data_IF_790289582458
#
_entry.id   IF_790289582458
#
_cell.length_a   1.000
_cell.length_b   1.000
_cell.length_c   1.000
_cell.angle_alpha   90.00
_cell.angle_beta   90.00
_cell.angle_gamma   90.00
#
_symmetry.space_group_name_H-M   'P 1'
#
loop_
_entity.id
_entity.type
_entity.pdbx_description
1 polymer ?
#
# COMPACT_ATOMS: atom_id res chain seq x y z
N UNK A 1 17.28 -12.38 -26.39
CA UNK A 1 16.10 -11.46 -26.17
C UNK A 1 16.03 -11.10 -25.15
N UNK A 2 16.39 -9.49 -25.02
CA UNK A 2 16.75 -8.75 -24.16
C UNK A 2 15.12 -8.08 -23.61
N UNK A 3 15.01 -8.50 -22.61
CA UNK A 3 13.48 -7.82 -21.90
C UNK A 3 13.55 -6.64 -21.44
N UNK A 4 12.50 -5.89 -21.76
CA UNK A 4 12.36 -4.11 -21.36
C UNK A 4 12.64 -4.18 -20.38
N UNK A 5 13.39 -3.44 -19.45
CA UNK A 5 14.23 -2.51 -18.45
C UNK A 5 12.37 -2.55 -17.44
N UNK A 6 12.15 -3.52 -16.77
CA UNK A 6 11.54 -3.39 -16.07
C UNK A 6 11.83 -2.83 -14.16
N UNK A 7 11.60 -2.31 -14.13
CA UNK A 7 12.30 -1.65 -12.31
C UNK A 7 12.43 -2.88 -10.67
N UNK A 8 13.62 -3.17 -10.77
CA UNK A 8 13.32 -3.99 -9.96
C UNK A 8 13.48 -3.47 -8.68
N UNK A 9 13.11 -1.80 -8.68
CA UNK A 9 13.27 -1.14 -7.45
C UNK A 9 12.14 -0.33 -7.83
N UNK A 10 11.23 -0.49 -5.93
CA UNK A 10 10.29 0.56 -6.27
C UNK A 10 10.90 2.10 -6.03
N UNK A 11 9.98 3.35 -6.91
CA UNK A 11 10.62 4.23 -6.35
C UNK A 11 10.05 4.84 -4.88
N UNK A 12 9.18 4.47 -4.23
CA UNK A 12 8.97 5.06 -3.07
C UNK A 12 7.52 5.80 -3.30
N UNK A 13 6.39 5.74 -1.95
CA UNK A 13 5.42 6.20 -1.76
C UNK A 13 5.13 7.64 -2.68
N UNK A 14 6.12 8.24 -2.11
CA UNK A 14 5.95 9.64 -2.64
C UNK A 14 6.01 9.59 -4.59
N UNK A 15 6.67 8.48 -4.74
CA UNK A 15 6.83 9.00 -6.46
C UNK A 15 5.87 7.70 -6.78
N UNK A 16 4.89 7.08 -6.36
CA UNK A 16 4.07 6.05 -6.26
C UNK A 16 3.47 6.88 -7.90
N UNK A 17 2.59 6.09 -8.72
CA UNK A 17 1.73 6.34 -9.87
C UNK A 17 0.58 6.55 -8.75
N UNK A 18 -0.24 7.17 -8.97
CA UNK A 18 -1.89 6.74 -8.65
C UNK A 18 -1.73 7.63 -7.54
N UNK A 19 -0.91 8.49 -6.84
CA UNK A 19 -0.49 9.22 -5.57
C UNK A 19 -0.27 8.03 -4.36
N UNK A 20 0.07 6.69 -5.16
CA UNK A 20 0.36 5.70 -3.96
C UNK A 20 -0.54 5.05 -3.87
N UNK A 21 -1.98 4.96 -4.60
CA UNK A 21 -2.69 3.74 -4.69
C UNK A 21 -2.60 2.42 -5.25
N UNK A 22 -1.84 2.47 -5.42
CA UNK A 22 -1.14 0.88 -5.94
C UNK A 22 -1.20 0.04 -5.17
N UNK A 23 -1.20 -1.59 -5.41
CA UNK A 23 -0.99 -2.71 -5.17
C UNK A 23 0.31 -2.38 -3.79
N UNK A 24 1.51 -1.79 -4.65
CA UNK A 24 2.45 -2.13 -3.60
C UNK A 24 1.89 -1.05 -2.56
N UNK A 25 1.34 -0.18 -2.99
CA UNK A 25 1.64 1.05 -1.95
C UNK A 25 0.50 0.99 -0.98
N UNK A 26 -0.46 -0.28 -0.98
CA UNK A 26 -1.38 -0.74 -0.34
C UNK A 26 -0.39 -1.57 0.84
N UNK A 27 0.24 -2.78 0.24
CA UNK A 27 1.04 -3.67 0.46
C UNK A 27 1.77 -2.69 1.72
N UNK A 28 2.88 -1.79 1.58
CA UNK A 28 3.40 -0.83 2.55
C UNK A 28 2.73 -0.17 3.45
N UNK A 29 1.48 0.56 3.17
CA UNK A 29 0.26 1.15 4.21
C UNK A 29 0.07 -0.50 5.35
N UNK A 30 -0.20 -1.27 4.18
CA UNK A 30 -0.67 -2.23 5.62
C UNK A 30 0.17 -2.46 6.70
N UNK A 31 1.61 -3.12 5.90
CA UNK A 31 2.53 -3.05 6.84
C UNK A 31 2.71 -1.96 7.80
N UNK A 32 2.46 -0.85 7.88
CA UNK A 32 2.58 0.58 8.70
C UNK A 32 1.22 -0.25 9.75
N UNK A 33 0.21 -0.69 9.61
CA UNK A 33 -0.62 -0.68 10.56
C UNK A 33 -0.51 -2.14 11.27
N UNK A 34 -0.08 -2.98 10.63
CA UNK A 34 0.89 -4.01 11.67
C UNK A 34 2.15 -4.52 12.27
N UNK A 35 2.56 -3.05 12.08
CA UNK A 35 3.64 -2.57 12.32
C UNK A 35 5.04 -3.80 12.03
N UNK A 36 5.14 -3.81 10.73
CA UNK A 36 5.54 -4.65 10.32
C UNK A 36 6.82 -3.40 9.83
N UNK A 37 6.55 -2.06 9.14
CA UNK A 37 7.41 -1.40 8.84
C UNK A 37 6.88 0.05 9.72
N UNK A 38 8.17 0.44 9.86
CA UNK A 38 7.65 2.09 10.79
C UNK A 38 7.00 3.03 9.63
N UNK A 39 6.04 3.95 9.97
CA UNK A 39 5.03 4.27 9.34
C UNK A 39 6.33 5.76 8.17
N UNK A 40 7.63 6.25 8.79
CA UNK A 40 8.27 6.29 7.95
C UNK A 40 8.88 5.66 6.94
N UNK A 41 8.39 4.71 6.76
CA UNK A 41 9.35 4.12 5.43
C UNK A 41 8.56 4.58 4.25
N UNK A 42 9.28 4.37 3.22
CA UNK A 42 8.44 4.86 1.76
C UNK A 42 8.65 3.49 1.16
N UNK A 43 9.48 2.84 1.34
CA UNK A 43 10.23 1.80 0.58
C UNK A 43 11.01 2.76 -0.39
N UNK A 44 11.32 3.28 -0.56
CA UNK A 44 12.03 4.43 -1.92
C UNK A 44 13.53 3.57 -2.02
N UNK A 45 13.68 2.77 -3.38
CA UNK A 45 14.96 1.90 -3.64
C UNK A 45 14.65 0.66 -3.02
N UNK A 46 13.63 0.20 -2.59
CA UNK A 46 13.79 -1.17 -2.53
C UNK A 46 13.65 -2.24 -3.65
N UNK A 47 14.23 -3.34 -3.50
CA UNK A 47 13.82 -4.47 -4.21
C UNK A 47 12.25 -4.91 -3.97
N UNK A 48 12.37 -5.01 -5.44
CA UNK A 48 10.74 -5.91 -5.44
C UNK A 48 10.72 -6.93 -4.55
N UNK A 49 11.49 -7.91 -4.66
CA UNK A 49 11.52 -9.33 -3.85
C UNK A 49 11.46 -9.03 -2.61
N UNK A 50 11.99 -7.50 -2.03
CA UNK A 50 11.94 -7.35 -0.65
C UNK A 50 10.58 -7.22 -0.02
N UNK A 51 10.16 -6.53 -1.31
CA UNK A 51 8.66 -6.25 -0.82
C UNK A 51 7.85 -7.23 -0.71
N UNK A 52 8.48 -8.09 -1.73
CA UNK A 52 7.44 -9.55 -1.62
C UNK A 52 7.11 -9.86 -0.73
N UNK A 53 8.22 -10.21 -0.01
CA UNK A 53 8.98 -10.30 1.51
C UNK A 53 7.93 -10.61 2.56
N UNK A 54 8.01 -8.46 2.46
CA UNK A 54 7.01 -8.15 3.38
C UNK A 54 5.55 -8.37 3.23
N UNK A 55 4.75 -8.35 1.68
CA UNK A 55 3.35 -9.08 1.33
C UNK A 55 3.10 -10.25 2.26
N UNK A 56 4.30 -11.28 2.31
CA UNK A 56 3.63 -12.61 2.56
C UNK A 56 3.66 -12.32 4.23
N UNK A 57 4.54 -11.96 4.88
CA UNK A 57 4.58 -11.93 6.37
C UNK A 57 3.11 -10.97 6.45
N UNK A 58 2.71 -9.68 5.43
CA UNK A 58 1.40 -9.40 5.85
C UNK A 58 0.35 -10.09 5.56
N UNK A 59 0.17 -11.23 4.68
CA UNK A 59 -0.98 -12.49 4.98
C UNK A 59 -1.04 -12.80 5.69
N UNK A 60 0.54 -13.31 6.70
CA UNK A 60 0.15 -13.81 7.87
C UNK A 60 -0.78 -13.58 9.01
N UNK A 61 -0.16 -11.86 8.72
CA UNK A 61 -0.80 -10.97 9.75
C UNK A 61 -2.55 -10.89 9.17
N UNK A 62 -2.89 -11.04 8.09
CA UNK A 62 -4.45 -10.54 8.00
C UNK A 62 -5.17 -11.98 8.22
N UNK A 63 -4.28 -13.01 7.99
CA UNK A 63 -5.10 -14.20 8.32
C UNK A 63 -5.59 -14.64 9.71
N UNK A 64 -4.79 -13.76 10.71
CA UNK A 64 -5.41 -14.23 12.24
C UNK A 64 -6.46 -13.12 12.20
N UNK A 65 -7.06 -12.55 10.95
CA UNK A 65 -8.24 -11.70 11.41
C UNK A 65 -8.96 -12.15 10.17
N UNK A 66 -8.62 -13.33 10.07
CA UNK A 66 -9.50 -13.87 8.48
C UNK A 66 -9.52 -12.68 7.28
N UNK A 67 -8.73 -11.60 7.29
CA UNK A 67 -8.55 -11.33 6.06
C UNK A 67 -9.18 -9.71 6.34
N UNK A 68 -10.08 -9.43 6.91
CA UNK A 68 -11.53 -8.29 7.26
C UNK A 68 -11.04 -7.28 8.58
N UNK A 69 -11.43 -6.02 7.75
CA UNK A 69 -10.97 -4.87 8.87
C UNK A 69 -11.73 -4.85 9.85
N UNK A 70 -13.03 -5.56 9.77
CA UNK A 70 -14.22 -5.59 10.44
C UNK A 70 -13.70 -6.61 11.94
N UNK A 71 -12.30 -7.50 11.70
CA UNK A 71 -12.30 -7.86 12.99
C UNK A 71 -10.99 -7.88 13.35
N UNK A 72 -10.46 -6.44 12.76
CA UNK A 72 -9.42 -5.89 13.75
C UNK A 72 -9.70 -5.69 15.07
N UNK A 73 -8.44 -5.63 15.88
CA UNK A 73 -8.78 -4.75 17.32
C UNK A 73 -9.54 -3.91 17.62
N UNK A 74 -9.59 -2.90 18.19
CA UNK A 74 -9.88 -1.78 17.88
C UNK A 74 -8.70 -0.74 17.67
N UNK A 75 -7.82 -1.25 18.03
CA UNK A 75 -6.39 -0.32 18.08
C UNK A 75 -5.87 -0.20 16.95
N UNK A 76 -5.85 -1.28 16.42
CA UNK A 76 -5.58 -1.96 14.47
C UNK A 76 -6.63 -1.29 14.00
N UNK A 77 -7.66 -1.20 14.12
CA UNK A 77 -8.90 -0.85 13.29
C UNK A 77 -8.55 0.29 12.75
N UNK A 78 -8.27 1.31 14.26
CA UNK A 78 -8.53 2.84 14.26
C UNK A 78 -7.21 2.92 13.59
N UNK A 79 -5.52 2.76 14.08
CA UNK A 79 -4.82 2.93 12.42
C UNK A 79 -4.60 2.58 11.63
N UNK A 80 -5.66 1.23 10.79
CA UNK A 80 -5.68 1.40 9.94
C UNK A 80 -7.03 2.88 9.20
N UNK A 81 -7.72 2.89 9.41
CA UNK A 81 -8.60 3.94 9.46
C UNK A 81 -7.49 5.09 9.18
N UNK A 82 -6.82 5.82 10.60
CA UNK A 82 -6.11 6.45 10.40
C UNK A 82 -5.14 6.61 8.94
N UNK A 83 -4.34 5.63 8.72
CA UNK A 83 -3.31 5.51 7.49
C UNK A 83 -4.10 5.66 6.17
N UNK A 84 -5.57 4.91 6.32
CA UNK A 84 -5.86 5.23 4.84
C UNK A 84 -6.58 6.17 4.46
N UNK A 85 -7.07 6.74 5.37
CA UNK A 85 -7.62 8.46 5.20
C UNK A 85 -7.00 9.18 4.75
N UNK A 86 -5.29 9.40 5.38
CA UNK A 86 -4.50 10.53 4.90
C UNK A 86 -4.14 9.77 3.89
N UNK A 87 -3.98 8.69 3.59
CA UNK A 87 -3.47 8.24 2.42
C UNK A 87 -4.71 8.94 0.91
N UNK A 88 -6.14 8.73 1.29
CA UNK A 88 -6.47 8.93 0.55
C UNK A 88 -6.52 10.61 -0.11
N UNK A 89 -6.70 11.45 1.38
CA UNK A 89 -6.09 12.40 0.88
C UNK A 89 -5.73 13.13 0.04
N UNK A 90 -4.21 12.09 0.46
CA UNK A 90 -2.59 12.61 -0.21
C UNK A 90 -2.94 12.05 -1.76
N UNK A 91 -3.58 11.14 -2.01
CA UNK A 91 -4.01 10.76 -3.30
C UNK A 91 -4.73 11.71 -3.89
N UNK A 92 -5.44 11.79 -3.44
CA UNK A 92 -6.77 12.80 -4.62
C UNK A 92 -6.06 14.14 -4.73
N UNK A 93 -4.89 14.74 -3.41
CA UNK A 93 -4.47 16.02 -3.55
C UNK A 93 -3.62 15.96 -4.88
N UNK A 94 -2.97 14.66 -4.60
CA UNK A 94 -2.22 14.57 -6.75
C UNK A 94 -2.60 14.12 -7.56
N UNK A 95 -3.99 13.74 -7.46
CA UNK A 95 -5.18 14.03 -8.80
C UNK A 95 -6.03 12.68 -8.69
N UNK A 96 -5.63 12.12 -7.92
CA UNK A 96 -5.95 10.65 -8.16
C UNK A 96 -7.44 10.56 -7.72
N UNK A 97 -8.91 9.97 -8.33
CA UNK A 97 -9.79 9.97 -8.15
C UNK A 97 -10.67 8.54 -8.50
N UNK A 98 -11.05 7.75 -7.63
CA UNK A 98 -11.56 6.71 -7.96
C UNK A 98 -12.82 6.61 -8.57
N UNK A 99 -13.66 7.46 -8.06
CA UNK A 99 -14.74 8.05 -9.18
C UNK A 99 -14.67 7.64 -10.33
N UNK A 100 -13.63 8.87 -10.93
CA UNK A 100 -13.11 8.72 -12.02
C UNK A 100 -13.41 7.00 -12.62
N UNK A 101 -11.80 6.84 -11.92
CA UNK A 101 -11.10 5.67 -12.41
C UNK A 101 -12.54 4.69 -12.80
N UNK A 102 -13.94 4.17 -11.67
CA UNK A 102 -14.47 4.07 -12.28
C UNK A 102 -15.45 3.80 -13.21
N UNK A 103 -15.79 5.11 -13.66
CA UNK A 103 -16.06 6.01 -14.86
C UNK A 103 -16.16 5.95 -16.10
N UNK A 104 -14.72 5.52 -16.35
CA UNK A 104 -13.46 5.46 -17.17
C UNK A 104 -14.09 4.27 -18.13
N UNK A 105 -14.37 3.27 -17.36
CA UNK A 105 -15.40 2.15 -18.22
C UNK A 105 -16.05 2.24 -19.17
N UNK A 106 -16.89 3.06 -19.07
CA UNK A 106 -17.71 3.46 -20.10
C UNK A 106 -17.56 3.49 -21.52
#
# INVERSE_FOLDING_TARGET
>A
MKRPNLPKTYPGLDNDINGGMTMIGKIIRDAWVFELLPETETCEGWEISRIDTIHQQLNDEWDKYGCMVSNLPEELRARHKRIYDEAIALAKARGWDPEHVASDED
#
